data_IF_994007773759
#
_entry.id   IF_994007773759
#
_cell.length_a   1.000
_cell.length_b   1.000
_cell.length_c   1.000
_cell.angle_alpha   90.00
_cell.angle_beta   90.00
_cell.angle_gamma   90.00
#
_symmetry.space_group_name_H-M   'P 1'
#
loop_
_entity.id
_entity.type
_entity.pdbx_description
1 polymer ?
#
# COMPACT_ATOMS: atom_id res chain seq x y z
N UNK A 1 14.62 -7.78 -27.06
CA UNK A 1 15.40 -9.18 -27.06
C UNK A 1 15.16 -9.07 -24.89
N UNK A 2 13.99 -10.42 -24.79
CA UNK A 2 14.40 -10.87 -23.23
C UNK A 2 15.42 -11.48 -23.02
N UNK A 3 16.61 -10.65 -22.56
CA UNK A 3 17.82 -11.29 -21.62
C UNK A 3 17.10 -12.29 -20.95
N UNK A 4 17.07 -13.62 -20.96
CA UNK A 4 17.08 -14.81 -20.11
C UNK A 4 18.54 -14.68 -19.30
N UNK A 5 18.96 -14.26 -18.05
CA UNK A 5 20.13 -13.67 -17.30
C UNK A 5 19.58 -14.91 -16.50
N UNK A 6 20.81 -15.92 -16.52
CA UNK A 6 21.04 -17.42 -15.84
C UNK A 6 20.46 -17.04 -14.60
N UNK A 7 20.22 -18.24 -13.84
CA UNK A 7 19.83 -18.85 -12.37
C UNK A 7 21.05 -18.63 -11.13
N UNK A 8 21.92 -17.95 -12.13
CA UNK A 8 22.84 -17.80 -10.70
C UNK A 8 23.45 -16.69 -10.68
N UNK A 9 22.92 -15.49 -11.08
CA UNK A 9 23.40 -14.24 -11.54
C UNK A 9 22.56 -13.34 -9.55
N UNK A 10 23.20 -13.73 -8.75
CA UNK A 10 23.16 -13.24 -7.49
C UNK A 10 23.32 -11.59 -7.66
N UNK A 11 23.97 -11.38 -8.19
CA UNK A 11 23.94 -9.43 -7.91
C UNK A 11 24.52 -9.27 -9.49
N UNK A 12 23.69 -7.54 -10.04
CA UNK A 12 23.77 -6.54 -10.87
C UNK A 12 24.42 -5.60 -10.99
N UNK A 13 25.85 -5.21 -11.50
CA UNK A 13 26.65 -4.48 -11.53
C UNK A 13 26.69 -3.61 -13.02
N UNK A 14 26.62 -2.41 -13.02
CA UNK A 14 26.95 -1.43 -14.09
C UNK A 14 26.69 -1.73 -15.87
N UNK A 15 25.55 -2.86 -16.24
CA UNK A 15 25.28 -3.31 -17.29
C UNK A 15 24.54 -3.08 -17.96
N UNK A 16 23.63 -2.25 -17.70
CA UNK A 16 22.38 -1.97 -18.69
C UNK A 16 22.04 -0.12 -18.42
N UNK A 17 22.95 0.23 -18.38
CA UNK A 17 22.74 1.85 -18.32
C UNK A 17 22.42 2.30 -19.63
N UNK A 18 21.70 3.52 -20.27
CA UNK A 18 21.17 4.11 -21.37
C UNK A 18 20.88 2.89 -22.10
N UNK A 19 20.26 2.01 -21.46
CA UNK A 19 19.66 1.10 -22.53
C UNK A 19 17.87 2.02 -23.03
N UNK A 20 17.71 2.49 -24.28
CA UNK A 20 16.11 2.95 -24.66
C UNK A 20 15.39 1.85 -24.63
N UNK A 21 15.70 1.02 -24.93
CA UNK A 21 14.57 -0.20 -25.73
C UNK A 21 14.19 -1.14 -24.16
N UNK A 22 14.89 -0.97 -22.87
CA UNK A 22 14.86 -1.38 -21.92
C UNK A 22 13.32 -1.03 -21.30
N UNK A 23 12.35 -1.32 -22.05
CA UNK A 23 10.83 -1.07 -20.81
C UNK A 23 10.70 -2.47 -19.98
N UNK A 24 11.23 -3.51 -20.25
CA UNK A 24 10.46 -4.33 -18.89
C UNK A 24 11.81 -5.58 -18.46
N UNK A 25 11.93 -5.54 -16.70
CA UNK A 25 12.58 -6.53 -16.49
C UNK A 25 12.11 -7.75 -15.63
N UNK A 26 12.46 -8.59 -15.98
CA UNK A 26 12.36 -9.59 -14.21
C UNK A 26 13.71 -10.28 -14.64
N UNK A 27 13.69 -10.47 -13.04
CA UNK A 27 15.24 -11.02 -12.37
C UNK A 27 14.63 -11.70 -11.15
N UNK A 28 14.19 -13.02 -10.85
CA UNK A 28 13.98 -13.74 -10.21
C UNK A 28 14.82 -13.72 -9.10
N UNK A 29 15.94 -14.22 -9.33
CA UNK A 29 16.77 -14.17 -8.12
C UNK A 29 17.99 -13.68 -8.12
N UNK A 30 17.90 -12.46 -8.28
CA UNK A 30 18.35 -11.28 -8.12
C UNK A 30 18.70 -10.99 -7.00
N UNK A 31 19.27 -10.53 -6.04
CA UNK A 31 19.77 -9.94 -4.59
C UNK A 31 20.29 -8.78 -4.69
N UNK A 32 21.43 -8.15 -5.58
CA UNK A 32 21.48 -7.04 -5.38
C UNK A 32 21.85 -6.12 -7.04
N UNK A 33 21.60 -5.13 -6.97
CA UNK A 33 21.45 -4.42 -8.11
C UNK A 33 22.22 -3.33 -7.75
N UNK A 34 23.47 -2.53 -8.27
CA UNK A 34 24.49 -1.38 -8.44
C UNK A 34 24.43 -0.69 -9.68
N UNK A 35 23.93 0.48 -9.66
CA UNK A 35 24.31 1.19 -11.27
C UNK A 35 24.22 0.85 -12.30
N UNK A 36 23.19 0.11 -12.61
CA UNK A 36 22.78 -1.12 -13.19
C UNK A 36 21.58 -0.29 -14.67
N UNK A 37 20.95 0.45 -14.04
CA UNK A 37 19.65 0.46 -15.29
C UNK A 37 19.44 1.90 -15.40
N UNK A 38 20.64 2.63 -14.95
CA UNK A 38 20.54 4.69 -15.45
C UNK A 38 19.80 4.62 -16.76
N UNK A 39 18.90 5.39 -16.59
CA UNK A 39 18.37 6.38 -18.31
C UNK A 39 17.38 5.30 -18.88
N UNK A 40 17.47 3.76 -18.34
CA UNK A 40 16.33 3.15 -18.57
C UNK A 40 14.73 3.69 -18.81
N UNK A 41 14.00 3.41 -20.00
CA UNK A 41 12.64 3.53 -19.70
C UNK A 41 11.73 2.17 -19.20
N UNK A 42 12.53 1.63 -18.45
CA UNK A 42 11.63 0.18 -17.59
C UNK A 42 10.35 1.10 -16.93
N UNK A 43 9.47 0.29 -17.19
CA UNK A 43 7.71 0.70 -16.73
C UNK A 43 6.74 -0.77 -16.34
N UNK A 44 8.40 -1.99 -16.12
CA UNK A 44 7.72 -3.04 -15.68
C UNK A 44 8.44 -3.70 -14.87
N UNK A 45 8.77 -4.00 -13.80
CA UNK A 45 9.84 -4.31 -13.14
C UNK A 45 9.41 -5.75 -11.62
N UNK A 46 10.24 -6.83 -12.04
CA UNK A 46 9.53 -7.55 -11.49
C UNK A 46 11.43 -8.38 -10.72
N UNK A 47 11.33 -8.10 -9.11
CA UNK A 47 12.48 -8.08 -8.91
C UNK A 47 12.33 -8.79 -7.23
N UNK A 48 11.24 -9.87 -6.90
CA UNK A 48 10.98 -10.34 -5.76
C UNK A 48 12.15 -10.25 -4.59
N UNK A 49 13.53 -10.67 -4.78
CA UNK A 49 14.37 -11.73 -3.92
C UNK A 49 15.53 -10.13 -3.91
N UNK A 50 15.31 -8.69 -4.54
CA UNK A 50 16.35 -8.00 -4.15
C UNK A 50 16.33 -8.03 -2.43
N UNK A 51 17.49 -7.76 -2.28
CA UNK A 51 17.57 -7.09 -0.56
C UNK A 51 18.37 -5.87 -0.35
N UNK A 52 19.21 -5.38 -1.89
CA UNK A 52 20.09 -3.82 -1.95
C UNK A 52 19.72 -3.30 -3.20
N UNK A 53 19.45 -2.35 -3.04
CA UNK A 53 19.48 -1.31 -4.42
C UNK A 53 20.70 -0.54 -3.98
N UNK A 54 21.48 -1.02 -4.51
CA UNK A 54 22.94 0.67 -4.28
C UNK A 54 22.49 1.61 -5.33
N UNK A 55 24.21 2.35 -5.48
CA UNK A 55 23.95 3.53 -6.20
C UNK A 55 23.36 3.59 -7.18
N UNK A 56 22.86 4.62 -7.73
CA UNK A 56 22.09 5.16 -9.40
C UNK A 56 21.24 3.64 -10.13
N UNK A 57 21.06 2.51 -8.75
CA UNK A 57 20.55 1.56 -9.21
C UNK A 57 19.60 1.81 -10.92
N UNK A 58 17.96 2.63 -10.41
CA UNK A 58 16.95 2.84 -11.25
C UNK A 58 17.26 4.62 -11.32
N UNK A 59 18.45 5.35 -11.67
CA UNK A 59 18.26 6.46 -11.72
C UNK A 59 17.66 7.15 -12.88
N UNK A 60 16.61 7.95 -12.93
CA UNK A 60 15.97 8.41 -14.24
C UNK A 60 15.26 7.29 -14.76
N UNK A 61 14.85 6.06 -13.92
CA UNK A 61 14.10 5.08 -14.33
C UNK A 61 12.55 5.51 -14.77
N UNK A 62 11.67 5.10 -15.64
CA UNK A 62 9.69 5.11 -16.29
C UNK A 62 9.27 4.53 -14.68
N UNK A 63 9.59 3.93 -14.06
CA UNK A 63 9.14 2.31 -13.37
C UNK A 63 8.02 3.47 -12.53
N UNK A 64 6.35 3.16 -12.81
CA UNK A 64 5.42 3.16 -11.63
C UNK A 64 5.18 2.81 -10.33
N UNK A 65 5.28 1.65 -10.26
CA UNK A 65 5.29 1.08 -8.77
C UNK A 65 6.36 0.03 -8.75
N UNK A 66 6.60 -0.19 -7.96
CA UNK A 66 7.80 -1.21 -6.82
C UNK A 66 7.38 -1.61 -5.56
N UNK A 67 7.18 -2.78 -5.14
CA UNK A 67 7.55 -3.39 -4.08
C UNK A 67 8.43 -4.20 -3.78
N UNK A 68 8.98 -3.85 -2.38
CA UNK A 68 10.30 -5.08 -2.34
C UNK A 68 10.01 -5.52 -0.91
N UNK A 69 9.50 -6.36 -0.68
CA UNK A 69 9.64 -7.33 0.50
C UNK A 69 10.70 -7.73 1.31
N UNK A 70 11.72 -8.01 0.68
CA UNK A 70 12.81 -7.88 1.26
C UNK A 70 14.30 -7.47 1.30
N UNK A 71 13.80 -5.96 0.84
CA UNK A 71 14.71 -5.07 0.19
C UNK A 71 14.96 -4.49 1.65
N UNK A 72 16.54 -4.40 2.49
CA UNK A 72 16.71 -3.58 3.30
C UNK A 72 17.44 -2.25 2.96
N UNK A 73 18.07 -2.42 2.14
CA UNK A 73 19.31 -0.92 1.44
C UNK A 73 18.53 -0.35 0.36
N UNK A 74 18.34 1.10 0.56
CA UNK A 74 18.99 1.57 -0.68
C UNK A 74 19.15 2.64 -1.07
N UNK A 75 20.26 2.73 -2.07
CA UNK A 75 21.77 3.49 -1.90
C UNK A 75 21.69 5.17 -2.51
N UNK A 76 22.83 5.66 -2.45
CA UNK A 76 22.72 7.27 -3.20
C UNK A 76 21.91 7.58 -4.91
N UNK A 77 21.13 8.14 -4.86
CA UNK A 77 20.44 8.33 -5.42
C UNK A 77 19.90 7.23 -6.81
N UNK A 78 19.36 6.05 -5.84
CA UNK A 78 19.25 4.87 -6.35
C UNK A 78 17.57 5.21 -7.83
N UNK A 79 17.33 5.86 -6.98
CA UNK A 79 15.83 6.24 -7.38
C UNK A 79 15.50 7.70 -7.97
N UNK A 80 16.41 8.54 -8.11
CA UNK A 80 17.04 9.96 -8.48
C UNK A 80 16.40 9.99 -9.82
N UNK A 81 15.57 11.59 -10.05
CA UNK A 81 14.43 11.32 -11.09
C UNK A 81 13.87 10.36 -12.06
N UNK A 82 13.45 9.85 -11.12
CA UNK A 82 12.53 8.48 -11.05
C UNK A 82 11.24 8.76 -11.64
N UNK A 83 10.15 8.10 -12.31
CA UNK A 83 8.69 7.89 -12.56
C UNK A 83 8.38 7.50 -11.61
N UNK A 84 8.77 6.70 -10.20
CA UNK A 84 7.75 6.05 -9.33
C UNK A 84 7.03 6.85 -8.84
N UNK A 85 5.99 6.22 -8.71
CA UNK A 85 4.90 6.96 -7.95
C UNK A 85 4.24 6.49 -6.81
N UNK A 86 4.42 4.57 -6.50
CA UNK A 86 3.72 4.30 -5.75
C UNK A 86 5.06 2.99 -5.22
N UNK A 87 5.78 3.70 -3.91
CA UNK A 87 6.67 2.49 -3.59
C UNK A 87 6.31 1.95 -1.91
N UNK A 88 6.39 0.62 -2.29
CA UNK A 88 6.28 -0.62 -0.49
C UNK A 88 7.81 -1.09 -0.52
N UNK A 89 7.97 -0.94 0.94
CA UNK A 89 9.53 -1.77 0.90
C UNK A 89 8.98 -2.44 2.67
N UNK A 90 8.73 -3.37 2.85
CA UNK A 90 8.42 -4.30 4.32
C UNK A 90 9.77 -4.39 5.17
N UNK A 91 10.88 -4.62 4.98
CA UNK A 91 12.19 -4.73 5.30
C UNK A 91 13.08 -3.39 5.19
N UNK A 92 12.63 -2.29 4.75
CA UNK A 92 13.69 -1.24 4.11
C UNK A 92 14.03 -0.55 5.62
N UNK A 93 15.32 -0.83 6.18
CA UNK A 93 15.93 -0.04 6.98
C UNK A 93 16.81 1.09 6.66
N UNK A 94 17.24 1.21 5.70
CA UNK A 94 18.56 2.24 5.16
C UNK A 94 18.00 2.83 3.60
N UNK A 95 17.85 4.34 3.56
CA UNK A 95 17.32 5.31 2.57
C UNK A 95 18.98 6.32 2.62
N UNK A 96 19.45 6.08 1.11
CA UNK A 96 20.73 7.01 1.09
C UNK A 96 20.84 8.22 0.97
N UNK A 97 21.69 9.54 0.73
CA UNK A 97 21.45 10.39 0.32
C UNK A 97 20.66 10.52 -1.45
N UNK A 98 20.07 11.52 -1.38
CA UNK A 98 19.29 11.87 -2.59
C UNK A 98 18.43 10.92 -3.07
N UNK A 99 18.41 9.26 -2.48
CA UNK A 99 17.79 7.91 -3.17
C UNK A 99 16.42 8.20 -3.85
N UNK A 100 15.62 9.24 -3.69
CA UNK A 100 14.34 9.65 -4.28
C UNK A 100 13.98 10.80 -4.98
N UNK A 101 15.30 11.76 -4.99
CA UNK A 101 15.33 13.25 -5.03
C UNK A 101 14.79 13.68 -6.32
N UNK A 102 14.24 14.10 -6.76
CA UNK A 102 13.30 14.71 -8.26
C UNK A 102 12.31 13.56 -8.31
N UNK A 103 12.25 12.58 -7.73
CA UNK A 103 11.10 11.41 -7.97
C UNK A 103 10.03 11.91 -8.12
N UNK A 104 8.48 11.17 -8.53
CA UNK A 104 7.27 11.46 -9.36
C UNK A 104 6.81 10.96 -8.06
N UNK A 105 6.87 10.44 -6.64
CA UNK A 105 6.65 9.73 -5.68
C UNK A 105 5.67 10.52 -4.90
N UNK A 106 4.71 9.87 -4.76
CA UNK A 106 2.98 10.39 -4.30
C UNK A 106 2.59 9.56 -2.87
N UNK A 107 3.01 8.01 -3.31
CA UNK A 107 2.98 6.95 -1.94
C UNK A 107 4.41 6.55 -1.55
N UNK A 108 4.72 6.28 -0.38
CA UNK A 108 6.06 5.71 0.43
C UNK A 108 5.74 5.12 1.36
N UNK A 109 5.58 3.56 1.67
CA UNK A 109 5.23 2.59 2.75
C UNK A 109 6.81 2.10 3.04
N UNK A 110 7.78 2.39 4.03
CA UNK A 110 8.22 1.34 4.76
C UNK A 110 8.90 1.46 6.43
N UNK A 111 7.97 1.35 7.13
CA UNK A 111 8.02 1.33 8.38
C UNK A 111 8.87 1.03 9.17
N UNK A 112 10.01 0.09 8.52
CA UNK A 112 11.33 -0.17 9.17
C UNK A 112 12.57 0.77 9.19
N UNK A 113 12.33 2.15 8.35
CA UNK A 113 13.26 3.12 8.07
C UNK A 113 13.98 3.70 9.10
N UNK A 114 15.32 3.28 9.42
CA UNK A 114 15.49 4.12 10.89
C UNK A 114 16.70 4.85 10.42
N UNK A 115 17.71 5.03 9.05
CA UNK A 115 18.17 5.74 8.88
C UNK A 115 17.90 6.41 7.09
N UNK A 116 18.22 7.68 7.26
CA UNK A 116 17.40 8.32 6.26
C UNK A 116 18.18 9.68 5.49
N UNK A 117 19.31 9.12 4.54
CA UNK A 117 20.26 10.02 4.14
C UNK A 117 19.85 11.44 3.52
N UNK A 118 20.52 12.41 3.81
CA UNK A 118 20.35 14.04 3.57
C UNK A 118 19.68 14.03 1.86
N UNK A 119 18.87 14.69 2.27
CA UNK A 119 17.85 15.15 0.67
C UNK A 119 17.35 13.87 0.29
N UNK A 120 16.96 12.91 0.68
CA UNK A 120 16.46 11.85 -0.16
C UNK A 120 15.46 11.86 -0.69
N UNK A 121 14.42 12.64 -0.39
CA UNK A 121 13.14 13.47 -1.03
C UNK A 121 13.59 15.02 -1.30
N UNK A 122 14.61 14.93 -1.58
CA UNK A 122 14.52 16.81 -2.20
C UNK A 122 13.57 16.76 -3.49
N UNK A 123 13.06 17.89 -3.60
CA UNK A 123 12.06 17.58 -4.53
C UNK A 123 10.84 16.77 -5.04
N UNK A 124 10.64 16.11 -4.51
CA UNK A 124 9.55 15.23 -4.82
C UNK A 124 8.40 15.85 -4.38
N UNK A 125 7.90 16.84 -4.97
CA UNK A 125 6.86 17.54 -5.10
C UNK A 125 5.42 16.97 -5.17
N UNK A 126 5.31 15.92 -5.44
CA UNK A 126 4.08 15.16 -5.24
C UNK A 126 3.91 13.79 -4.17
N UNK A 127 4.74 13.86 -3.43
CA UNK A 127 5.18 13.00 -2.24
C UNK A 127 3.93 13.67 -1.08
N UNK A 128 2.84 12.48 -1.02
CA UNK A 128 2.28 12.93 -0.05
C UNK A 128 1.20 12.17 0.40
N UNK A 129 1.58 10.64 0.57
CA UNK A 129 1.22 9.94 1.36
C UNK A 129 2.75 9.14 2.39
N UNK A 130 3.40 8.78 3.59
CA UNK A 130 4.46 8.40 4.03
C UNK A 130 3.71 7.63 5.61
N UNK A 131 4.18 6.26 4.84
CA UNK A 131 4.02 5.53 5.86
C UNK A 131 5.13 5.18 6.20
N UNK A 132 5.70 6.26 7.56
CA UNK A 132 7.51 5.72 7.71
C UNK A 132 7.51 6.28 9.19
N UNK A 133 7.96 5.91 10.10
CA UNK A 133 7.53 6.86 11.49
C UNK A 133 8.59 7.76 11.47
N UNK A 134 9.76 7.78 11.16
CA UNK A 134 10.96 8.56 11.04
C UNK A 134 10.72 9.97 10.04
N UNK A 135 9.99 9.79 8.78
CA UNK A 135 9.81 10.71 7.89
C UNK A 135 8.57 11.08 7.82
N UNK A 136 7.76 10.75 8.87
CA UNK A 136 6.67 11.42 8.93
C UNK A 136 6.70 12.73 9.96
N UNK A 137 7.51 12.38 10.93
CA UNK A 137 8.47 13.57 11.63
C UNK A 137 8.59 14.21 10.85
N UNK A 138 10.24 14.08 10.20
CA UNK A 138 10.97 14.61 9.47
C UNK A 138 10.20 15.56 8.36
N UNK A 139 9.66 15.05 7.42
CA UNK A 139 8.73 15.58 6.54
C UNK A 139 7.77 16.69 6.73
N UNK A 140 7.15 16.25 8.12
CA UNK A 140 5.86 16.83 8.00
C UNK A 140 4.64 16.40 7.33
N UNK A 141 4.04 15.95 7.14
CA UNK A 141 3.09 15.10 6.48
C UNK A 141 2.16 14.54 7.11
N UNK A 142 0.97 14.96 7.02
CA UNK A 142 -0.41 14.61 7.96
C UNK A 142 -1.44 14.28 6.21
N UNK A 143 -1.89 13.08 6.72
CA UNK A 143 -3.12 12.21 6.08
C UNK A 143 -4.04 11.60 6.78
N UNK A 144 -5.47 11.47 5.68
CA UNK A 144 -6.51 10.39 6.72
C UNK A 144 -6.27 9.42 5.85
N UNK A 145 -6.59 8.49 6.45
CA UNK A 145 -6.33 6.95 6.30
C UNK A 145 -7.19 6.55 4.64
N UNK A 146 -8.47 7.18 4.77
CA UNK A 146 -9.11 7.11 3.80
C UNK A 146 -8.86 8.09 2.42
N UNK A 147 -8.06 8.84 2.64
CA UNK A 147 -7.35 9.70 1.73
C UNK A 147 -6.21 8.77 0.75
N UNK A 148 -5.87 7.81 1.40
CA UNK A 148 -4.34 6.89 0.98
C UNK A 148 -5.42 5.63 0.41
N UNK A 149 -6.50 5.19 0.45
CA UNK A 149 -7.11 4.22 0.19
C UNK A 149 -7.93 4.17 -0.94
N UNK A 150 -8.34 5.72 -1.17
CA UNK A 150 -8.95 6.43 -2.61
C UNK A 150 -7.84 6.78 -3.44
N UNK A 151 -6.74 7.41 -3.18
CA UNK A 151 -5.61 6.98 -3.69
C UNK A 151 -5.25 5.88 -4.87
N UNK A 152 -5.01 4.81 -3.78
CA UNK A 152 -4.81 3.42 -3.89
C UNK A 152 -5.44 2.62 -5.00
N UNK A 153 -6.77 2.70 -4.58
CA UNK A 153 -8.02 2.21 -5.60
C UNK A 153 -8.21 3.35 -6.89
N UNK A 154 -7.83 4.66 -7.08
CA UNK A 154 -7.21 5.08 -8.31
C UNK A 154 -6.24 4.36 -8.93
N UNK A 155 -5.07 4.49 -8.04
CA UNK A 155 -3.57 4.10 -9.13
C UNK A 155 -3.88 3.24 -9.66
N UNK A 156 -4.61 2.10 -8.68
CA UNK A 156 -4.70 0.57 -9.28
C UNK A 156 -5.71 0.38 -10.66
N UNK A 157 -6.42 1.34 -10.48
CA UNK A 157 -7.72 0.99 -11.33
C UNK A 157 -7.13 1.62 -12.81
N UNK A 158 -6.19 2.37 -12.57
CA UNK A 158 -6.04 3.36 -14.06
C UNK A 158 -4.63 2.98 -14.62
N UNK A 159 -3.68 2.16 -13.72
CA UNK A 159 -2.22 1.37 -14.20
C UNK A 159 -2.57 -0.28 -14.88
N UNK A 160 -4.37 -0.41 -14.62
CA UNK A 160 -4.82 -1.78 -14.92
C UNK A 160 -3.94 -3.20 -14.28
N UNK A 161 -3.50 -2.61 -13.09
CA UNK A 161 -2.94 -3.60 -11.98
C UNK A 161 -3.73 -3.78 -10.75
N UNK A 162 -3.46 -5.45 -11.07
CA UNK A 162 -4.74 -5.80 -9.84
C UNK A 162 -3.49 -6.34 -8.50
N UNK A 163 -4.46 -5.93 -7.27
CA UNK A 163 -3.38 -6.50 -6.47
C UNK A 163 -2.96 -8.03 -6.62
N UNK A 164 -3.65 -8.94 -7.26
CA UNK A 164 -3.11 -10.41 -7.74
C UNK A 164 -1.63 -10.32 -8.91
N UNK A 165 -1.63 -9.39 -9.62
CA UNK A 165 -1.39 -9.30 -11.13
C UNK A 165 0.48 -8.96 -10.31
N UNK A 166 0.90 -9.19 -8.86
CA UNK A 166 2.17 -9.01 -8.68
C UNK A 166 2.06 -10.14 -7.34
N UNK A 167 1.10 -10.86 -7.14
CA UNK A 167 1.28 -12.02 -5.70
C UNK A 167 1.08 -13.20 -6.56
N UNK A 168 1.69 -13.40 -7.13
CA UNK A 168 2.75 -15.48 -6.96
C UNK A 168 3.09 -15.79 -6.22
N UNK A 169 2.28 -16.25 -5.48
CA UNK A 169 2.37 -17.25 -4.04
C UNK A 169 2.60 -16.93 -2.75
N UNK A 170 2.00 -16.21 -2.08
CA UNK A 170 1.53 -16.27 -0.68
C UNK A 170 0.20 -16.72 -0.52
N UNK A 171 0.03 -18.20 0.17
CA UNK A 171 -1.69 -19.10 -0.37
C UNK A 171 -1.90 -18.30 1.17
N UNK A 172 -2.54 -16.79 1.82
CA UNK A 172 -3.23 -16.84 2.55
C UNK A 172 -4.77 -17.16 2.59
N UNK A 173 -5.52 -18.39 2.80
CA UNK A 173 -6.89 -18.47 2.84
C UNK A 173 -7.25 -17.81 3.21
N UNK A 174 -7.95 -16.70 2.29
CA UNK A 174 -9.11 -16.08 2.57
C UNK A 174 -10.59 -17.28 2.57
N UNK A 175 -10.76 -17.60 3.35
CA UNK A 175 -11.84 -18.35 3.70
C UNK A 175 -13.40 -17.32 3.14
N UNK A 176 -13.71 -17.13 2.32
CA UNK A 176 -14.98 -16.84 2.03
C UNK A 176 -16.26 -17.63 2.69
N UNK A 177 -16.38 -16.95 3.86
CA UNK A 177 -17.61 -17.12 4.92
C UNK A 177 -18.98 -16.82 3.99
N UNK A 178 -19.35 -17.49 2.90
CA UNK A 178 -20.49 -17.55 2.53
C UNK A 178 -21.88 -17.77 3.52
N UNK A 179 -22.05 -16.91 4.53
CA UNK A 179 -23.55 -17.26 5.04
C UNK A 179 -24.49 -17.35 4.10
N UNK A 180 -25.46 -18.47 4.59
CA UNK A 180 -26.94 -17.99 3.74
C UNK A 180 -27.82 -17.39 4.49
N UNK A 181 -29.14 -17.22 4.04
CA UNK A 181 -30.15 -16.59 4.77
C UNK A 181 -30.95 -16.66 5.81
N UNK A 182 -30.66 -17.91 5.95
CA UNK A 182 -31.36 -18.43 6.97
C UNK A 182 -30.11 -18.45 8.33
N UNK A 183 -29.23 -18.70 8.00
CA UNK A 183 -28.06 -18.08 9.06
C UNK A 183 -28.09 -16.72 9.52
N UNK A 184 -28.09 -15.69 8.38
CA UNK A 184 -28.44 -14.10 9.14
C UNK A 184 -29.29 -14.54 9.77
N UNK A 185 -30.58 -14.66 9.37
CA UNK A 185 -31.40 -14.46 10.13
C UNK A 185 -31.48 -14.99 11.66
N UNK A 186 -31.24 -16.43 12.02
CA UNK A 186 -30.72 -17.08 13.48
C UNK A 186 -30.00 -15.90 14.19
N UNK A 187 -28.77 -15.18 13.68
CA UNK A 187 -27.56 -14.34 14.40
C UNK A 187 -28.52 -13.37 14.92
N UNK A 188 -29.60 -12.41 13.81
CA UNK A 188 -30.20 -11.33 14.01
C UNK A 188 -31.35 -11.71 15.37
N UNK A 189 -31.76 -13.22 15.40
CA UNK A 189 -32.76 -13.22 16.13
C UNK A 189 -31.72 -13.39 17.81
N UNK A 190 -31.09 -13.28 17.85
CA UNK A 190 -29.92 -13.37 19.18
C UNK A 190 -29.17 -12.62 19.65
N UNK A 191 -29.99 -11.22 19.60
CA UNK A 191 -28.91 -9.65 19.35
C UNK A 191 -28.33 -9.95 20.41
N UNK A 192 -27.41 -10.93 20.90
CA UNK A 192 -25.87 -10.64 22.16
C UNK A 192 -24.79 -10.69 21.10
N UNK A 193 -24.90 -11.20 20.00
CA UNK A 193 -23.93 -11.93 19.17
C UNK A 193 -23.38 -10.98 18.55
N UNK A 194 -24.32 -10.01 18.08
CA UNK A 194 -24.04 -8.78 16.72
C UNK A 194 -22.55 -7.92 17.06
N UNK A 195 -22.22 -7.64 18.30
CA UNK A 195 -21.03 -6.48 18.38
C UNK A 195 -20.09 -7.80 18.66
N UNK A 196 -20.05 -8.94 19.31
CA UNK A 196 -18.82 -9.45 19.17
C UNK A 196 -18.48 -10.27 17.42
N UNK A 197 -19.42 -10.46 16.87
CA UNK A 197 -19.55 -10.41 15.63
C UNK A 197 -19.25 -9.53 14.77
N UNK A 198 -19.29 -8.18 15.05
CA UNK A 198 -18.92 -6.98 14.56
C UNK A 198 -17.44 -6.68 14.53
N UNK A 199 -17.29 -7.43 16.00
CA UNK A 199 -15.66 -7.32 16.51
C UNK A 199 -14.49 -8.25 15.55
N UNK A 200 -15.15 -9.73 15.54
CA UNK A 200 -14.67 -10.42 15.07
C UNK A 200 -14.22 -10.48 13.35
N UNK A 201 -15.30 -9.59 12.64
CA UNK A 201 -15.41 -10.03 11.38
C UNK A 201 -14.81 -8.79 10.82
N UNK A 202 -14.52 -7.91 11.37
CA UNK A 202 -13.28 -6.49 11.35
C UNK A 202 -11.85 -6.40 12.29
N UNK A 203 -11.86 -7.64 13.40
CA UNK A 203 -10.33 -7.45 13.96
C UNK A 203 -9.76 -5.63 14.35
N UNK A 204 -10.92 -4.91 15.38
CA UNK A 204 -10.59 -4.18 15.23
C UNK A 204 -10.97 -3.68 17.12
N UNK A 205 -9.88 -3.50 17.40
CA UNK A 205 -9.80 -2.70 18.74
C UNK A 205 -10.45 -0.90 18.58
N UNK A 206 -10.36 -0.57 17.64
CA UNK A 206 -10.07 0.52 16.91
C UNK A 206 -11.60 1.06 16.78
N UNK A 207 -12.47 0.49 16.38
CA UNK A 207 -13.93 0.36 16.21
C UNK A 207 -14.70 0.48 17.71
N UNK A 208 -14.24 -0.07 18.80
CA UNK A 208 -14.55 0.81 20.11
C UNK A 208 -14.77 2.26 20.36
N UNK A 209 -13.09 2.22 20.40
CA UNK A 209 -12.95 3.68 20.34
C UNK A 209 -13.69 4.85 19.77
N UNK A 210 -14.02 4.41 18.29
CA UNK A 210 -15.14 5.52 17.26
C UNK A 210 -16.11 5.20 17.63
N UNK A 211 -16.78 3.99 18.46
CA UNK A 211 -18.39 4.18 18.93
C UNK A 211 -17.94 4.93 20.25
N UNK A 212 -17.32 5.16 20.83
CA UNK A 212 -17.48 5.81 22.19
C UNK A 212 -17.21 7.58 22.22
N UNK A 213 -16.58 7.53 20.91
CA UNK A 213 -15.41 9.46 20.64
C UNK A 213 -16.52 9.93 19.76
N UNK A 214 -17.48 9.59 18.60
CA UNK A 214 -17.17 9.84 17.36
C UNK A 214 -19.04 10.83 17.49
N UNK A 215 -18.60 12.18 16.74
CA UNK A 215 -20.52 12.96 16.48
C UNK A 215 -21.16 11.99 15.60
N UNK A 216 -22.10 11.82 16.20
CA UNK A 216 -23.32 11.52 15.52
C UNK A 216 -23.19 11.55 13.76
N UNK A 217 -22.77 12.54 13.31
CA UNK A 217 -22.70 12.95 11.74
C UNK A 217 -21.60 12.32 11.16
N UNK A 218 -20.69 11.63 11.44
CA UNK A 218 -19.55 11.31 11.19
C UNK A 218 -19.82 9.90 11.17
N UNK A 219 -20.48 9.01 12.02
CA UNK A 219 -20.90 7.60 12.15
C UNK A 219 -22.04 7.48 10.86
N UNK A 220 -22.74 8.49 10.64
CA UNK A 220 -23.84 8.21 9.82
C UNK A 220 -23.49 8.54 8.34
N UNK A 221 -22.44 8.92 8.08
CA UNK A 221 -21.55 8.86 6.65
C UNK A 221 -20.48 7.91 6.20
N UNK A 222 -20.22 6.86 7.44
CA UNK A 222 -19.72 5.77 7.54
C UNK A 222 -20.77 4.94 7.09
N UNK A 223 -21.76 4.67 7.46
CA UNK A 223 -22.79 3.43 7.29
C UNK A 223 -23.46 4.05 5.84
N UNK A 224 -23.67 5.16 5.78
CA UNK A 224 -24.26 5.32 4.08
C UNK A 224 -22.99 4.95 2.84
N UNK A 225 -21.80 5.12 3.19
CA UNK A 225 -20.81 4.53 1.99
C UNK A 225 -20.73 3.19 2.54
N UNK A 226 -21.00 2.45 3.11
CA UNK A 226 -20.52 1.18 3.43
C UNK A 226 -21.90 0.29 2.45
N UNK A 227 -23.15 1.07 2.91
CA UNK A 227 -24.36 1.08 1.97
C UNK A 227 -24.22 0.55 0.72
N UNK A 228 -23.52 1.58 0.31
CA UNK A 228 -23.49 1.98 -1.32
C UNK A 228 -22.24 1.22 -1.82
N UNK A 229 -20.93 1.13 -1.31
CA UNK A 229 -19.99 0.37 -1.80
C UNK A 229 -20.36 -1.65 -1.72
N UNK A 230 -20.85 -1.91 -0.20
CA UNK A 230 -21.33 -3.47 -0.53
C UNK A 230 -22.49 -3.45 -1.54
N UNK A 231 -23.41 -2.88 -2.00
CA UNK A 231 -24.91 -3.00 -2.54
C UNK A 231 -25.59 -3.43 -1.06
N UNK A 232 -25.50 -3.39 -0.41
CA UNK A 232 -26.67 -3.71 1.14
C UNK A 232 -27.85 -3.65 0.83
N UNK A 233 -28.69 -4.04 0.98
CA UNK A 233 -30.34 -3.31 0.81
C UNK A 233 -30.38 -2.35 2.12
N UNK A 234 -30.07 -0.90 1.94
CA UNK A 234 -29.93 0.24 2.88
C UNK A 234 -31.18 0.08 3.40
N UNK A 235 -32.43 -0.33 3.43
CA UNK A 235 -33.43 -0.71 4.28
C UNK A 235 -33.67 -1.50 5.52
N UNK A 236 -32.99 -2.48 5.33
CA UNK A 236 -32.41 -3.80 6.43
C UNK A 236 -31.61 -3.28 7.03
N UNK A 237 -30.35 -2.36 6.89
CA UNK A 237 -29.78 -1.72 7.51
C UNK A 237 -30.12 -0.49 8.58
N UNK A 238 -30.80 0.36 7.78
CA UNK A 238 -31.65 1.21 8.50
C UNK A 238 -32.63 0.32 9.55
N UNK A 239 -33.25 -0.08 9.00
CA UNK A 239 -34.26 -0.82 10.17
C UNK A 239 -33.28 -1.81 11.28
N UNK A 240 -32.13 -2.15 11.07
CA UNK A 240 -31.72 -2.47 12.14
C UNK A 240 -30.72 -1.62 13.18
N UNK A 241 -30.36 -0.35 12.69
CA UNK A 241 -29.78 0.94 13.21
C UNK A 241 -31.06 1.51 14.02
N UNK A 242 -32.23 1.40 13.53
CA UNK A 242 -33.82 2.01 14.03
C UNK A 242 -34.07 0.83 15.61
N UNK A 243 -33.74 -0.23 15.24
CA UNK A 243 -34.20 -1.14 16.36
C UNK A 243 -33.47 -1.37 17.51
N UNK A 244 -32.22 -1.04 17.21
CA UNK A 244 -30.91 -1.29 18.21
C UNK A 244 -29.79 -0.06 18.36
N UNK A 245 -29.77 0.63 17.62
CA UNK A 245 -29.16 1.76 18.06
C UNK A 245 -29.94 3.39 18.66
N UNK A 246 -30.84 3.44 18.00
CA UNK A 246 -31.82 5.04 18.07
C UNK A 246 -32.86 4.88 19.71
N UNK A 247 -32.79 3.21 20.07
CA UNK A 247 -33.71 3.71 21.23
C UNK A 247 -32.93 3.53 22.47
N UNK A 248 -31.91 3.19 22.47
CA UNK A 248 -31.26 3.58 24.05
C UNK A 248 -31.38 5.11 24.04
N UNK A 249 -31.66 5.39 25.01
CA UNK A 249 -31.62 6.99 25.73
C UNK A 249 -30.53 7.61 26.18
N UNK A 250 -28.77 6.91 25.56
CA UNK A 250 -27.97 7.57 25.98
C UNK A 250 -27.33 8.36 24.81
N UNK A 251 -28.83 8.70 24.05
CA UNK A 251 -27.96 10.10 22.76
C UNK A 251 -29.20 11.14 22.98
N UNK A 252 -28.85 11.96 24.12
CA UNK A 252 -29.25 13.11 24.38
C UNK A 252 -29.42 14.41 23.42
N UNK A 253 -30.50 14.95 23.04
CA UNK A 253 -31.32 15.90 22.32
C UNK A 253 -30.05 16.81 21.37
#
# INVERSE_FOLDING_TARGET
YQSVLSNQIVEIWHNFSDCPNLQSISLPNVVRIEDSFVNCPIKQIFIPQVQSVGLNAFSHCAIKLLKLTKCKFIGENAFSHSKLQLFEAENLEFLGKLAFSFSDIIYFKAEKVNFVGSNAFQGCKKLRFVISPILNRKLKIEFLQWEIEDFLDQFYLENELTEQNYQQEETIQKQTYQYNDFQIKQLIQNGADLQMELVRLFEADELLEMIYSVQKQEFLKYVQQFILHHKVDGKQIIQLLQNHVLTSEKWGT
#
